data_IF_711203230982
#
_entry.id   IF_711203230982
#
_cell.length_a   1.000
_cell.length_b   1.000
_cell.length_c   1.000
_cell.angle_alpha   90.00
_cell.angle_beta   90.00
_cell.angle_gamma   90.00
#
_symmetry.space_group_name_H-M   'P 1'
#
loop_
_entity.id
_entity.type
_entity.pdbx_description
1 polymer ?
#
# COMPACT_ATOMS: atom_id res chain seq x y z
N UNK A 1 -9.68 -13.50 23.65
CA UNK A 1 -8.17 -12.64 23.36
C UNK A 1 -8.90 -11.11 22.93
N UNK A 2 -8.57 -10.46 24.05
CA UNK A 2 -9.49 -9.09 23.55
C UNK A 2 -8.08 -7.97 22.90
N UNK A 3 -8.55 -7.87 21.76
CA UNK A 3 -7.76 -6.72 20.81
C UNK A 3 -6.72 -5.95 21.51
N UNK A 4 -5.19 -5.67 21.58
CA UNK A 4 -4.59 -4.56 22.10
C UNK A 4 -5.09 -3.51 21.54
N UNK A 5 -6.05 -2.49 22.74
CA UNK A 5 -6.49 -1.12 22.52
C UNK A 5 -5.34 -0.46 21.95
N UNK A 6 -4.20 -0.58 21.60
CA UNK A 6 -3.50 0.37 20.76
C UNK A 6 -3.22 -0.15 19.50
N UNK A 7 -3.48 -1.29 19.00
CA UNK A 7 -3.43 -1.79 17.55
C UNK A 7 -4.38 -1.47 16.39
N UNK A 8 -5.55 -1.37 16.86
CA UNK A 8 -6.43 -0.16 16.24
C UNK A 8 -6.35 0.72 15.91
N UNK A 9 -5.56 1.51 16.25
CA UNK A 9 -5.19 3.05 16.43
C UNK A 9 -4.31 2.95 15.73
N UNK A 10 -2.93 2.17 15.84
CA UNK A 10 -1.98 1.90 14.79
C UNK A 10 -2.40 1.46 12.87
N UNK A 11 -2.97 0.71 12.64
CA UNK A 11 -3.55 -0.17 11.60
C UNK A 11 -4.21 1.43 11.18
N UNK A 12 -5.21 1.81 11.98
CA UNK A 12 -6.11 3.15 11.58
C UNK A 12 -4.86 4.40 10.90
N UNK A 13 -4.23 4.74 11.84
CA UNK A 13 -3.10 5.57 11.48
C UNK A 13 -2.04 5.60 10.30
N UNK A 14 -1.87 3.91 10.03
CA UNK A 14 -1.05 3.62 9.29
C UNK A 14 -1.96 3.50 7.44
N UNK A 15 -3.42 3.16 7.64
CA UNK A 15 -4.38 3.07 6.38
C UNK A 15 -3.80 4.37 5.93
N UNK A 16 -4.85 5.61 6.85
CA UNK A 16 -5.05 7.15 6.11
C UNK A 16 -3.52 7.68 5.78
N UNK A 17 -2.36 7.51 6.72
CA UNK A 17 -0.82 7.78 6.06
C UNK A 17 -0.51 7.17 4.48
N UNK A 18 -0.95 5.85 3.93
CA UNK A 18 -1.10 5.37 2.65
C UNK A 18 -1.54 5.99 2.10
N UNK A 19 -3.56 5.88 2.37
CA UNK A 19 -4.35 6.64 1.22
C UNK A 19 -3.82 8.01 1.35
N UNK A 20 -3.17 8.82 2.05
CA UNK A 20 -2.77 10.16 1.82
C UNK A 20 -1.34 10.08 0.40
N UNK A 21 -0.83 9.20 0.60
CA UNK A 21 0.28 9.25 -0.26
C UNK A 21 -0.36 8.66 -1.64
N UNK A 22 -1.23 7.59 -1.60
CA UNK A 22 -2.06 7.02 -2.52
C UNK A 22 -2.91 8.45 -3.56
N UNK A 23 -3.55 9.23 -2.89
CA UNK A 23 -4.24 10.19 -3.62
C UNK A 23 -3.24 11.04 -3.77
N UNK A 24 -2.19 11.83 -3.73
CA UNK A 24 -1.20 12.63 -3.92
C UNK A 24 -0.19 11.89 -5.29
N UNK A 25 -0.11 10.70 -4.97
CA UNK A 25 0.22 10.24 -6.39
C UNK A 25 -0.28 10.25 -7.36
N UNK A 26 -1.60 10.46 -7.12
CA UNK A 26 -2.86 10.94 -8.54
C UNK A 26 -2.23 11.87 -9.24
N UNK A 27 -2.10 12.69 -8.46
CA UNK A 27 -1.45 14.69 -9.18
C UNK A 27 0.01 14.57 -9.04
N UNK A 28 0.85 14.06 -8.06
CA UNK A 28 2.51 14.39 -8.12
C UNK A 28 3.22 13.22 -8.44
N UNK A 29 4.43 12.86 -8.81
CA UNK A 29 5.14 12.17 -8.96
C UNK A 29 5.74 12.02 -7.67
N UNK A 30 6.26 11.11 -7.17
CA UNK A 30 6.94 10.65 -6.06
C UNK A 30 8.09 11.60 -5.01
N UNK A 31 8.85 12.15 -6.12
CA UNK A 31 9.89 12.82 -5.66
C UNK A 31 9.43 14.27 -5.64
N UNK A 32 8.17 14.60 -6.05
CA UNK A 32 7.50 16.02 -4.99
C UNK A 32 6.57 15.98 -4.42
N UNK A 33 6.42 14.71 -3.59
CA UNK A 33 5.73 14.24 -2.57
C UNK A 33 6.78 14.51 -1.06
N UNK A 34 6.42 15.62 -0.40
CA UNK A 34 6.68 15.53 1.14
C UNK A 34 6.26 15.05 2.03
N UNK A 35 6.75 14.48 3.45
CA UNK A 35 6.27 14.14 4.67
C UNK A 35 4.95 15.15 4.67
N UNK A 36 5.35 16.44 4.89
CA UNK A 36 4.71 17.41 4.90
C UNK A 36 3.43 17.40 4.45
N UNK A 37 3.19 17.43 3.04
CA UNK A 37 2.09 16.92 2.37
C UNK A 37 1.53 15.89 2.25
N UNK A 38 1.77 14.73 2.72
CA UNK A 38 1.23 14.01 3.48
C UNK A 38 0.18 13.82 4.96
N UNK A 39 1.44 14.33 5.79
CA UNK A 39 1.12 14.92 7.19
C UNK A 39 -0.45 15.63 7.28
N UNK A 40 -0.35 17.02 6.28
CA UNK A 40 -1.80 17.89 6.02
C UNK A 40 -2.46 17.25 5.30
N UNK A 41 -2.56 15.82 4.67
CA UNK A 41 -3.55 15.70 3.96
C UNK A 41 -3.90 14.40 4.65
N UNK A 42 -3.26 13.18 5.94
CA UNK A 42 -3.88 12.97 6.82
C UNK A 42 -4.35 13.14 7.95
N UNK A 43 -4.12 14.27 8.05
CA UNK A 43 -4.24 15.28 9.27
C UNK A 43 -3.67 14.69 10.76
N UNK A 44 -2.58 14.64 10.23
CA UNK A 44 -1.36 14.19 11.48
C UNK A 44 -0.42 14.62 11.81
N UNK A 45 0.33 14.78 12.74
CA UNK A 45 1.59 16.15 13.16
C UNK A 45 2.69 14.71 12.37
N UNK A 46 3.67 15.62 12.21
CA UNK A 46 5.16 14.64 11.14
C UNK A 46 5.89 13.85 12.55
N UNK A 47 5.76 13.70 13.47
CA UNK A 47 6.16 12.96 14.60
C UNK A 47 5.22 11.92 15.05
N UNK A 48 4.04 11.07 14.30
CA UNK A 48 2.93 10.70 14.32
C UNK A 48 3.89 10.10 12.80
N UNK A 49 4.05 9.79 11.86
CA UNK A 49 4.37 10.02 10.33
C UNK A 49 5.95 9.41 10.61
N UNK A 50 6.90 9.69 11.53
CA UNK A 50 7.92 9.27 11.79
C UNK A 50 7.65 8.25 12.95
N UNK A 51 7.13 7.55 13.75
CA UNK A 51 6.77 6.64 14.13
C UNK A 51 5.96 5.46 13.44
N UNK A 52 5.66 5.54 12.43
CA UNK A 52 5.95 4.46 11.42
C UNK A 52 6.41 4.53 10.10
N UNK A 53 6.94 5.86 9.26
CA UNK A 53 8.10 5.49 8.13
C UNK A 53 8.89 6.31 8.80
N UNK A 54 9.96 6.06 7.55
CA UNK A 54 11.75 6.97 7.77
C UNK A 54 10.95 8.40 7.05
N UNK A 55 11.04 8.07 5.83
CA UNK A 55 10.40 8.87 4.82
C UNK A 55 9.05 8.81 3.49
N UNK A 56 8.90 9.73 2.63
CA UNK A 56 8.23 9.03 1.41
C UNK A 56 8.85 7.62 0.89
N UNK A 57 9.62 7.87 0.70
CA UNK A 57 10.43 5.92 -0.32
C UNK A 57 9.66 5.05 0.71
N UNK A 58 10.03 4.68 2.09
CA UNK A 58 9.94 4.15 3.11
C UNK A 58 8.28 3.86 3.02
N UNK A 59 7.54 4.67 3.08
CA UNK A 59 6.45 4.62 2.84
C UNK A 59 5.51 3.65 1.67
N UNK A 60 6.19 4.40 0.48
CA UNK A 60 5.58 3.71 -0.98
C UNK A 60 6.55 2.20 -0.92
N UNK A 61 7.73 1.81 -0.44
CA UNK A 61 7.88 0.71 -0.25
C UNK A 61 7.11 -0.19 0.58
N UNK A 62 6.51 0.10 1.97
CA UNK A 62 5.91 -0.39 2.62
C UNK A 62 4.48 -0.83 1.59
N UNK A 63 3.98 0.42 0.44
CA UNK A 63 3.18 -0.18 -0.29
C UNK A 63 3.13 -1.07 -0.85
N UNK A 64 3.93 -0.83 -1.81
CA UNK A 64 4.56 -1.84 -2.85
C UNK A 64 4.41 -3.29 -2.37
N UNK A 65 5.07 -3.23 -1.23
CA UNK A 65 5.06 -4.57 -0.43
C UNK A 65 3.36 -5.13 -0.30
N UNK A 66 2.45 -4.05 0.29
CA UNK A 66 1.44 -4.98 1.05
C UNK A 66 0.75 -5.32 -0.72
N UNK A 67 1.24 -4.86 -1.91
CA UNK A 67 0.64 -4.85 -2.80
C UNK A 67 1.08 -6.01 -3.54
N UNK A 68 2.37 -6.89 -3.74
CA UNK A 68 2.67 -7.93 -3.66
C UNK A 68 2.44 -9.10 -2.67
N UNK A 69 2.19 -8.54 -1.40
CA UNK A 69 1.30 -9.76 -0.75
C UNK A 69 0.07 -10.18 -0.78
N UNK A 70 -0.93 -8.95 -1.46
CA UNK A 70 -1.92 -9.17 -1.79
C UNK A 70 -2.01 -10.30 -3.50
N UNK A 71 -1.45 -9.49 -4.28
CA UNK A 71 -1.10 -10.35 -5.25
C UNK A 71 -0.80 -11.59 -5.24
N UNK A 72 0.60 -12.15 -4.17
CA UNK A 72 0.60 -13.55 -4.23
C UNK A 72 -0.69 -14.27 -3.29
N UNK A 73 -1.27 -13.96 -2.53
CA UNK A 73 -2.69 -14.37 -1.74
C UNK A 73 -3.56 -14.78 -2.76
N UNK A 74 -3.76 -13.90 -3.70
CA UNK A 74 -4.56 -14.05 -4.88
C UNK A 74 -4.71 -15.11 -5.98
N UNK A 75 -2.64 -14.98 -6.09
CA UNK A 75 -2.27 -16.15 -6.92
C UNK A 75 -2.16 -17.34 -6.52
N UNK A 76 -1.94 -18.15 -4.76
CA UNK A 76 -2.07 -18.69 -3.97
C UNK A 76 -3.37 -19.81 -4.42
N UNK A 77 -4.58 -18.74 -3.84
CA UNK A 77 -6.18 -19.04 -3.14
C UNK A 77 -6.66 -19.55 -4.78
N UNK A 78 -5.89 -19.19 -6.50
CA UNK A 78 -6.34 -19.71 -7.27
C UNK A 78 -5.82 -20.83 -7.97
N UNK A 79 -6.69 -22.12 -8.42
CA UNK A 79 -6.09 -23.31 -8.98
C UNK A 79 -5.60 -22.51 -10.27
N UNK A 80 -4.52 -23.27 -10.21
CA UNK A 80 -3.50 -22.85 -11.78
C UNK A 80 -3.91 -23.56 -13.17
N UNK A 81 -4.59 -24.78 -13.05
CA UNK A 81 -5.50 -24.54 -13.86
C UNK A 81 -6.77 -23.87 -14.83
N UNK A 82 -6.90 -22.98 -14.23
CA UNK A 82 -7.42 -21.59 -14.45
C UNK A 82 -6.89 -20.61 -15.30
N UNK A 83 -5.82 -20.89 -15.16
CA UNK A 83 -4.89 -19.34 -16.02
C UNK A 83 -4.28 -19.97 -17.97
N UNK A 84 -4.29 -21.04 -17.42
CA UNK A 84 -3.92 -22.47 -18.60
C UNK A 84 -4.31 -21.36 -20.05
N UNK A 85 -5.61 -22.04 -20.21
CA UNK A 85 -5.94 -20.78 -21.35
C UNK A 85 -6.24 -20.21 -21.52
N UNK A 86 -6.08 -18.84 -20.63
CA UNK A 86 -6.11 -17.26 -20.36
C UNK A 86 -4.63 -17.36 -21.11
N UNK A 87 -3.58 -17.97 -20.61
CA UNK A 87 -2.12 -17.57 -20.58
C UNK A 87 -1.85 -18.22 -22.29
N UNK A 88 -2.35 -19.25 -22.57
CA UNK A 88 -2.16 -19.94 -23.91
C UNK A 88 -2.72 -18.90 -25.02
N UNK A 89 -4.11 -18.54 -25.18
CA UNK A 89 -4.46 -17.49 -25.40
C UNK A 89 -3.87 -16.05 -26.21
N UNK A 90 -3.19 -15.90 -25.05
CA UNK A 90 -2.23 -14.64 -25.22
C UNK A 90 -0.94 -14.73 -25.43
N UNK A 91 -0.72 -15.72 -25.48
CA UNK A 91 0.68 -16.21 -25.84
C UNK A 91 0.65 -16.87 -27.01
N UNK A 92 -0.81 -17.12 -27.71
CA UNK A 92 -0.59 -17.28 -29.15
C UNK A 92 -1.39 -16.31 -29.91
N UNK A 93 -1.05 -14.91 -29.41
CA UNK A 93 -1.92 -14.09 -29.95
C UNK A 93 -3.27 -14.13 -30.58
N UNK A 94 -4.33 -14.93 -30.20
CA UNK A 94 -5.36 -15.48 -30.32
C UNK A 94 -6.12 -14.42 -29.87
#
# INVERSE_FOLDING_TARGET
MAGVKGNRRILYTKKIIKESLIDLLKHKKIHEVTVTDICKKSDINRGTFYTHYKDTYDLLKSLEDELFNQILEYIEETPVEEYKDVLLLKALEL
#
